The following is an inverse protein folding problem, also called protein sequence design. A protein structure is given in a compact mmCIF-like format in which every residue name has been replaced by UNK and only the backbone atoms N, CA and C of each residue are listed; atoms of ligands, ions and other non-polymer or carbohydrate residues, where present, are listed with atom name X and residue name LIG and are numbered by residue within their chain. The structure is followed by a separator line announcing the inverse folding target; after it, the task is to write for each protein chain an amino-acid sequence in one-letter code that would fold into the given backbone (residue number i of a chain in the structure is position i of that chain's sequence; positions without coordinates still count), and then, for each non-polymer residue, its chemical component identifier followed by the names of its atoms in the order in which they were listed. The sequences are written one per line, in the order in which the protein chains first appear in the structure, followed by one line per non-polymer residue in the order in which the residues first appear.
data_IF_276233839738
#
_entry.id   IF_276233839738
#
_cell.length_a   1.000
_cell.length_b   1.000
_cell.length_c   1.000
_cell.angle_alpha   90.00
_cell.angle_beta   90.00
_cell.angle_gamma   90.00
#
_symmetry.space_group_name_H-M   'P 1'
#
loop_
_entity.id
_entity.type
_entity.pdbx_description
1 polymer ?
#
# COMPACT_ATOMS: atom_id res chain seq x y z
N UNK A 1 52.19 0.58 -3.32
CA UNK A 1 51.44 0.31 -1.57
C UNK A 1 50.02 0.47 -2.21
N UNK A 2 49.19 -0.51 -3.04
CA UNK A 2 47.98 -0.50 -3.21
C UNK A 2 47.33 0.22 -1.78
N UNK A 3 46.49 1.48 -1.86
CA UNK A 3 45.30 0.99 -1.09
C UNK A 3 43.80 0.11 -1.25
N UNK A 4 43.82 -0.42 -0.25
CA UNK A 4 42.73 -1.35 -0.12
C UNK A 4 41.25 -0.78 -0.24
N UNK A 5 40.73 -0.38 -1.36
CA UNK A 5 39.67 -0.02 -1.09
C UNK A 5 38.65 -0.95 -0.17
N UNK A 6 38.19 -0.39 0.97
CA UNK A 6 37.56 -1.49 1.53
C UNK A 6 36.15 -1.93 0.87
N UNK A 7 35.96 -3.58 0.14
CA UNK A 7 34.47 -3.05 -0.67
C UNK A 7 33.61 -3.37 0.93
N UNK A 8 33.10 -2.58 1.09
CA UNK A 8 31.41 -2.09 1.83
C UNK A 8 30.66 -3.16 1.46
N UNK A 9 30.82 -4.47 1.82
CA UNK A 9 29.73 -5.61 1.68
C UNK A 9 28.33 -4.88 1.49
N UNK A 10 27.42 -5.37 1.20
CA UNK A 10 26.23 -5.04 0.97
C UNK A 10 24.70 -5.55 2.00
N UNK A 11 25.51 -5.63 3.35
CA UNK A 11 24.68 -6.83 4.17
C UNK A 11 24.61 -6.10 5.63
N UNK A 12 25.00 -4.71 5.77
CA UNK A 12 24.71 -3.51 6.85
C UNK A 12 23.67 -3.32 6.46
N UNK A 13 22.52 -4.15 7.70
CA UNK A 13 21.10 -3.55 8.05
C UNK A 13 21.47 -1.73 8.56
N UNK A 14 20.71 -1.00 8.28
CA UNK A 14 20.83 0.26 8.12
C UNK A 14 19.93 0.23 9.76
N UNK A 15 21.02 1.36 10.61
CA UNK A 15 20.23 1.52 12.12
C UNK A 15 19.43 2.53 12.00
N UNK A 16 18.28 2.44 12.44
CA UNK A 16 16.72 3.34 12.50
C UNK A 16 17.40 4.19 13.22
N UNK A 17 17.23 5.98 12.52
CA UNK A 17 17.66 6.80 13.12
C UNK A 17 17.20 7.09 14.42
N UNK A 18 17.87 7.69 15.38
CA UNK A 18 16.84 7.98 16.94
C UNK A 18 15.54 8.57 16.95
N UNK A 19 14.60 8.29 17.72
CA UNK A 19 13.44 9.02 18.10
C UNK A 19 12.96 10.41 18.08
N UNK A 20 13.86 11.11 18.53
CA UNK A 20 14.16 12.43 18.45
C UNK A 20 14.60 12.80 17.17
N UNK A 21 14.25 12.40 15.89
CA UNK A 21 14.77 12.52 14.79
C UNK A 21 13.36 12.64 13.87
N UNK A 22 12.97 10.99 14.28
CA UNK A 22 11.52 10.51 13.82
C UNK A 22 9.87 11.49 14.11
N UNK A 23 10.07 11.64 15.63
CA UNK A 23 9.15 13.01 15.89
C UNK A 23 9.84 14.44 14.99
N UNK A 24 10.78 14.92 15.10
CA UNK A 24 11.31 16.18 14.16
C UNK A 24 10.68 15.99 13.15
N UNK A 25 11.27 14.97 12.56
CA UNK A 25 10.37 14.73 10.80
C UNK A 25 8.88 14.48 10.58
N UNK A 26 8.31 13.70 11.43
CA UNK A 26 7.00 13.62 11.50
C UNK A 26 6.36 14.54 11.50
N UNK A 27 6.74 15.88 13.07
CA UNK A 27 6.14 16.88 13.16
C UNK A 27 6.15 18.19 11.94
N UNK A 28 6.86 18.09 11.13
CA UNK A 28 7.55 18.95 10.18
C UNK A 28 6.68 18.31 8.60
N UNK A 29 6.50 16.99 8.94
CA UNK A 29 5.63 16.41 7.25
C UNK A 29 3.89 16.39 7.69
N UNK A 30 3.45 17.27 6.59
CA UNK A 30 1.81 17.66 6.76
C UNK A 30 1.41 16.30 6.25
N UNK A 31 2.03 15.34 5.43
CA UNK A 31 1.89 14.42 4.56
C UNK A 31 1.54 13.60 6.04
N UNK A 32 2.64 13.04 6.45
CA UNK A 32 2.86 12.13 7.91
C UNK A 32 1.56 12.23 8.97
N UNK A 33 1.12 13.67 9.05
CA UNK A 33 -0.29 13.46 9.62
C UNK A 33 -1.33 13.12 9.16
N UNK A 34 -1.58 13.28 7.92
CA UNK A 34 -2.35 12.75 6.93
C UNK A 34 -2.64 11.32 7.11
N UNK A 35 -1.61 10.51 7.03
CA UNK A 35 -1.32 8.97 7.28
C UNK A 35 -1.70 8.67 8.46
N UNK A 36 -1.34 9.40 9.64
CA UNK A 36 -1.50 9.15 10.74
C UNK A 36 -3.34 9.49 10.99
N UNK A 37 -3.76 10.07 10.83
CA UNK A 37 -4.77 10.46 10.87
C UNK A 37 -6.12 9.47 10.43
N UNK A 38 -5.77 8.99 8.90
CA UNK A 38 -6.20 8.26 8.01
C UNK A 38 -5.81 6.76 8.82
N UNK A 39 -4.93 6.37 9.82
CA UNK A 39 -4.99 5.18 10.09
C UNK A 39 -5.86 5.72 11.67
N UNK A 40 -5.94 6.61 12.17
CA UNK A 40 -6.59 6.62 13.71
C UNK A 40 -8.06 6.34 13.06
N UNK A 41 -8.25 6.40 12.24
CA UNK A 41 -10.19 6.11 12.02
C UNK A 41 -10.33 5.03 12.90
N UNK A 42 -10.16 3.74 12.85
CA UNK A 42 -10.61 2.37 13.15
C UNK A 42 -10.65 2.94 15.12
N UNK A 43 -9.12 3.59 14.97
CA UNK A 43 -9.28 3.52 16.77
C UNK A 43 -9.98 4.51 17.24
N UNK A 44 -10.49 6.25 16.70
CA UNK A 44 -11.58 6.67 16.92
C UNK A 44 -13.11 5.71 17.06
N UNK A 45 -12.90 5.02 15.74
CA UNK A 45 -14.30 4.56 15.33
C UNK A 45 -14.48 3.75 16.96
N UNK A 46 -13.55 2.41 17.49
CA UNK A 46 -14.04 1.86 18.36
C UNK A 46 -14.39 3.11 20.05
N UNK A 47 -12.77 3.79 20.20
CA UNK A 47 -12.85 3.97 21.23
C UNK A 47 -13.72 5.13 21.52
N UNK A 48 -14.17 6.15 20.51
CA UNK A 48 -14.90 7.06 20.32
C UNK A 48 -16.47 6.96 20.31
N UNK A 49 -16.36 6.00 18.64
CA UNK A 49 -18.05 5.73 18.26
C UNK A 49 -18.40 4.41 18.32
N UNK A 50 -17.61 3.81 19.39
CA UNK A 50 -18.18 2.04 19.77
C UNK A 50 -18.55 1.27 18.31
N UNK A 51 -17.82 1.55 17.51
CA UNK A 51 -17.73 0.56 16.51
C UNK A 51 -17.47 -0.87 16.83
N UNK A 52 -18.59 -1.74 16.03
CA UNK A 52 -18.60 -2.98 16.01
C UNK A 52 -16.89 -3.57 15.83
N UNK A 53 -16.68 -4.73 16.14
CA UNK A 53 -15.27 -5.65 15.16
C UNK A 53 -15.66 -5.88 13.83
N UNK A 54 -16.76 -5.97 13.54
CA UNK A 54 -17.05 -5.89 12.05
C UNK A 54 -16.99 -5.35 11.06
N UNK A 55 -17.60 -4.23 11.61
CA UNK A 55 -16.96 -2.63 11.05
C UNK A 55 -15.89 -2.17 10.88
N UNK A 56 -15.04 -2.25 11.85
CA UNK A 56 -13.61 -2.36 12.22
C UNK A 56 -12.73 -2.81 11.12
N UNK A 57 -12.91 -4.17 11.09
CA UNK A 57 -12.55 -5.00 10.41
C UNK A 57 -12.95 -4.93 8.20
N UNK A 58 -14.43 -4.20 8.32
CA UNK A 58 -14.68 -3.51 7.27
C UNK A 58 -13.80 -2.29 7.01
N UNK A 59 -13.52 -1.66 7.59
CA UNK A 59 -12.73 -0.88 7.38
C UNK A 59 -11.20 -0.85 6.98
N UNK A 60 -10.92 -1.80 7.58
CA UNK A 60 -9.40 -2.40 6.79
C UNK A 60 -9.42 -2.98 6.06
N UNK A 61 -10.34 -3.37 5.49
CA UNK A 61 -10.57 -4.54 4.18
C UNK A 61 -10.81 -3.06 3.09
N UNK A 62 -11.67 -1.99 3.37
CA UNK A 62 -12.14 -1.23 2.46
C UNK A 62 -10.91 -0.49 2.17
N UNK A 63 -10.21 0.32 3.31
CA UNK A 63 -8.72 0.92 3.01
C UNK A 63 -7.80 0.43 2.59
N UNK A 64 -7.51 -1.52 2.88
CA UNK A 64 -6.80 -1.81 1.51
C UNK A 64 -7.45 -1.88 0.24
N UNK A 65 -8.29 -1.99 0.22
CA UNK A 65 -8.87 -2.90 -1.43
C UNK A 65 -9.07 -1.25 -1.89
N UNK A 66 -8.86 -0.21 -1.43
CA UNK A 66 -9.62 1.05 -2.39
C UNK A 66 -7.85 1.41 -2.07
N UNK A 67 -6.89 1.16 -1.31
CA UNK A 67 -5.49 1.69 -1.91
C UNK A 67 -4.82 0.99 -2.87
N UNK A 68 -5.20 -0.50 -3.10
CA UNK A 68 -4.85 -1.29 -4.21
C UNK A 68 -5.30 -0.93 -5.42
N UNK A 69 -7.23 -0.36 -5.68
CA UNK A 69 -7.65 0.04 -6.63
C UNK A 69 -6.82 1.10 -7.01
N UNK A 70 -6.59 2.47 -5.98
CA UNK A 70 -6.03 3.90 -6.51
C UNK A 70 -4.43 3.17 -7.14
N UNK A 71 -3.03 2.72 -6.42
CA UNK A 71 -2.25 2.07 -7.18
C UNK A 71 -2.71 1.67 -8.39
N UNK A 72 -3.43 0.61 -8.94
CA UNK A 72 -3.43 0.25 -10.17
C UNK A 72 -4.52 1.05 -11.09
N UNK A 73 -5.02 2.19 -10.68
CA UNK A 73 -5.23 3.20 -11.56
C UNK A 73 -4.25 4.47 -11.83
N UNK A 74 -3.56 4.58 -11.04
CA UNK A 74 -2.03 5.25 -10.93
C UNK A 74 -1.27 4.68 -11.66
N UNK A 75 -1.18 3.34 -11.97
CA UNK A 75 -0.33 2.22 -13.35
C UNK A 75 -1.08 1.92 -14.45
N UNK A 76 -2.54 2.11 -14.65
CA UNK A 76 -2.74 2.30 -15.99
C UNK A 76 -2.65 3.07 -17.18
N UNK A 77 -2.59 4.38 -17.39
CA UNK A 77 -1.60 4.87 -18.34
C UNK A 77 -0.73 4.80 -18.61
N UNK A 78 0.41 4.29 -17.77
CA UNK A 78 1.84 3.57 -18.14
C UNK A 78 1.55 1.89 -18.68
N UNK A 79 0.67 1.53 -18.47
CA UNK A 79 0.62 0.03 -19.05
C UNK A 79 -0.43 0.39 -20.41
N UNK A 80 -1.72 0.94 -20.50
CA UNK A 80 -2.01 1.47 -21.65
C UNK A 80 -0.74 2.39 -22.82
N UNK A 81 0.26 3.37 -22.42
CA UNK A 81 1.45 3.45 -23.43
C UNK A 81 2.08 2.60 -23.63
N UNK A 82 2.48 1.75 -23.10
CA UNK A 82 3.58 0.60 -23.70
C UNK A 82 2.70 -0.47 -24.10
N UNK A 83 1.45 -0.59 -24.19
CA UNK A 83 0.35 -1.71 -25.04
C UNK A 83 0.29 -1.41 -26.54
N UNK A 84 0.30 0.17 -26.43
CA UNK A 84 0.01 0.54 -27.69
C UNK A 84 0.74 0.82 -28.88
N UNK A 85 0.27 0.13 -30.08
CA UNK A 85 1.21 0.16 -31.29
C UNK A 85 1.55 1.17 -31.96
N UNK A 86 2.98 1.41 -32.51
CA UNK A 86 2.81 3.28 -32.76
C UNK A 86 2.35 3.37 -34.27
N UNK A 87 1.31 2.67 -34.68
CA UNK A 87 1.07 2.30 -36.13
C UNK A 87 -0.26 3.37 -36.51
N UNK A 88 -1.34 3.40 -35.17
CA UNK A 88 -2.51 4.33 -35.39
C UNK A 88 -3.11 5.13 -34.56
N UNK A 89 -3.13 6.44 -34.65
CA UNK A 89 -3.52 7.81 -33.89
C UNK A 89 -4.75 7.10 -32.78
N UNK A 90 -4.42 7.63 -31.30
CA UNK A 90 -4.63 7.01 -30.06
C UNK A 90 -6.08 7.39 -30.24
N UNK A 91 -7.59 6.81 -30.02
CA UNK A 91 -8.94 7.19 -29.92
C UNK A 91 -8.97 7.38 -28.45
N UNK A 92 -9.23 8.52 -28.41
CA UNK A 92 -9.58 8.60 -26.38
C UNK A 92 -10.58 8.75 -26.26
N UNK A 93 -11.97 7.65 -26.42
CA UNK A 93 -13.02 7.32 -26.13
C UNK A 93 -12.41 5.82 -25.50
N UNK A 94 -11.96 5.31 -26.94
CA UNK A 94 -11.66 3.77 -26.90
C UNK A 94 -10.83 3.72 -25.73
N UNK A 95 -9.51 4.54 -25.36
CA UNK A 95 -8.77 4.59 -24.75
C UNK A 95 -8.87 4.71 -22.98
N UNK A 96 -10.19 5.76 -22.95
CA UNK A 96 -10.65 5.40 -21.71
C UNK A 96 -11.35 4.17 -21.52
N UNK A 97 -12.09 3.90 -22.22
CA UNK A 97 -12.79 2.42 -21.73
C UNK A 97 -11.86 1.39 -21.68
N UNK A 98 -10.85 1.47 -22.45
CA UNK A 98 -9.81 0.12 -22.47
C UNK A 98 -8.99 0.06 -21.01
N UNK A 99 -8.97 1.62 -20.29
CA UNK A 99 -8.46 2.40 -19.07
C UNK A 99 -9.13 1.43 -17.83
N UNK A 100 -10.68 1.81 -18.18
CA UNK A 100 -11.80 1.38 -17.11
C UNK A 100 -11.55 -0.12 -17.35
N UNK A 101 -11.42 -0.79 -18.14
CA UNK A 101 -11.63 -2.25 -18.60
C UNK A 101 -10.37 -2.60 -17.83
N UNK A 102 -9.36 -2.36 -18.36
CA UNK A 102 -7.49 -3.08 -17.56
C UNK A 102 -7.95 -2.57 -16.00
N UNK A 103 -8.66 -1.96 -15.73
CA UNK A 103 -8.42 -0.89 -14.12
C UNK A 103 -9.00 -2.54 -13.47
N UNK A 104 -10.37 -2.70 -13.81
CA UNK A 104 -11.15 -3.33 -13.28
C UNK A 104 -11.06 -4.82 -13.16
N UNK A 105 -10.27 -5.31 -14.51
CA UNK A 105 -10.31 -6.44 -14.33
C UNK A 105 -8.63 -6.97 -13.41
N UNK A 106 -7.83 -5.67 -13.62
CA UNK A 106 -6.51 -5.92 -12.48
C UNK A 106 -6.84 -5.64 -10.90
N UNK A 107 -8.16 -4.93 -10.91
CA UNK A 107 -8.50 -4.82 -9.40
C UNK A 107 -9.08 -6.40 -9.41
N UNK A 108 -9.62 -6.87 -9.67
CA UNK A 108 -10.50 -8.14 -9.56
C UNK A 108 -9.20 -9.18 -9.57
N UNK A 109 -7.98 -9.36 -10.79
CA UNK A 109 -7.52 -10.33 -10.07
C UNK A 109 -6.33 -10.17 -9.17
N UNK A 110 -5.57 -9.00 -9.24
CA UNK A 110 -4.52 -8.84 -7.97
C UNK A 110 -5.22 -8.62 -6.83
N UNK A 111 -6.41 -8.27 -6.63
CA UNK A 111 -7.40 -8.10 -5.27
C UNK A 111 -7.63 -9.18 -4.76
N UNK A 112 -7.15 -10.48 -5.34
CA UNK A 112 -7.76 -12.16 -5.07
C UNK A 112 -7.69 -12.03 -3.47
N UNK A 113 -6.42 -11.81 -2.83
CA UNK A 113 -5.99 -12.18 -1.49
C UNK A 113 -7.43 -11.02 -0.61
N UNK A 114 -7.55 -10.14 -1.42
CA UNK A 114 -8.62 -9.07 -0.43
C UNK A 114 -10.02 -9.60 -0.71
N UNK A 115 -10.20 -10.39 -1.43
CA UNK A 115 -11.61 -10.84 -2.17
C UNK A 115 -12.05 -11.87 -1.29
N UNK A 116 -11.05 -13.55 -1.45
CA UNK A 116 -10.49 -14.29 -0.31
C UNK A 116 -10.93 -14.02 1.04
N UNK A 117 -10.61 -13.18 2.16
CA UNK A 117 -10.50 -12.72 3.12
C UNK A 117 -12.04 -12.62 3.35
N UNK A 118 -13.08 -12.03 2.42
CA UNK A 118 -14.53 -12.54 2.60
C UNK A 118 -14.50 -13.86 2.82
N UNK A 119 -14.17 -15.04 2.59
CA UNK A 119 -15.20 -16.08 2.51
C UNK A 119 -15.18 -16.84 4.24
N UNK A 120 -14.01 -16.21 4.87
CA UNK A 120 -13.88 -16.47 6.77
C UNK A 120 -14.11 -15.42 7.23
N UNK A 121 -14.70 -14.45 7.01
CA UNK A 121 -14.66 -13.29 7.22
C UNK A 121 -16.68 -12.73 6.90
N UNK A 122 -17.11 -13.17 6.08
CA UNK A 122 -18.28 -12.80 5.60
C UNK A 122 -19.46 -12.28 6.32
N UNK A 123 -19.44 -12.81 7.53
CA UNK A 123 -20.28 -12.71 8.45
C UNK A 123 -20.29 -11.45 9.67
N UNK A 124 -18.43 -10.94 9.79
CA UNK A 124 -18.12 -9.65 10.32
C UNK A 124 -18.12 -9.15 9.25
N UNK A 125 -17.99 -8.94 8.01
CA UNK A 125 -17.90 -7.74 6.84
C UNK A 125 -19.09 -7.44 6.53
N UNK A 126 -19.93 -8.69 6.43
CA UNK A 126 -20.69 -8.45 5.58
C UNK A 126 -22.20 -8.46 6.43
N UNK A 127 -22.62 -8.94 7.94
CA UNK A 127 -23.48 -8.89 8.81
C UNK A 127 -24.64 -7.62 8.64
N UNK A 128 -25.56 -7.84 9.23
CA UNK A 128 -26.48 -7.02 8.86
C UNK A 128 -26.05 -5.58 9.69
N UNK A 129 -25.83 -6.06 11.11
CA UNK A 129 -25.35 -4.47 11.46
C UNK A 129 -24.45 -3.97 10.98
N UNK A 130 -22.90 -4.13 10.15
CA UNK A 130 -22.21 -3.59 9.37
C UNK A 130 -23.27 -2.37 8.47
N UNK A 131 -24.15 -3.44 7.43
CA UNK A 131 -24.68 -2.96 6.59
C UNK A 131 -25.76 -1.92 6.57
N UNK A 132 -26.38 -1.66 7.69
CA UNK A 132 -27.14 -0.74 8.67
C UNK A 132 -26.63 0.06 9.16
N UNK A 133 -25.12 0.45 10.17
CA UNK A 133 -24.64 1.17 10.35
C UNK A 133 -24.39 2.09 8.81
N UNK A 134 -23.56 1.07 8.01
CA UNK A 134 -22.82 1.83 6.61
C UNK A 134 -24.71 2.45 5.85
N UNK A 135 -25.41 2.30 5.87
CA UNK A 135 -26.62 2.65 5.24
C UNK A 135 -27.16 3.50 6.02
N UNK A 136 -27.14 4.07 7.14
CA UNK A 136 -27.67 5.23 7.85
C UNK A 136 -26.65 6.16 8.48
N UNK A 137 -25.57 5.98 8.43
CA UNK A 137 -24.58 7.01 9.01
C UNK A 137 -23.53 7.82 8.23
N UNK A 138 -24.31 9.11 8.10
CA UNK A 138 -23.21 9.96 6.46
C UNK A 138 -22.06 9.98 7.58
N UNK A 139 -21.55 9.80 8.46
CA UNK A 139 -20.11 10.26 9.20
C UNK A 139 -19.20 8.80 8.61
N UNK A 140 -19.62 7.62 8.30
CA UNK A 140 -19.36 6.60 7.79
C UNK A 140 -18.81 6.59 6.17
N UNK A 141 -20.00 7.44 5.70
CA UNK A 141 -19.76 7.59 4.37
C UNK A 141 -18.55 8.76 4.05
N UNK A 142 -18.49 9.94 5.01
CA UNK A 142 -17.46 10.61 4.91
C UNK A 142 -16.40 10.53 5.31
N UNK A 143 -15.88 9.43 6.36
CA UNK A 143 -14.74 9.03 6.88
C UNK A 143 -14.45 7.85 5.39
N UNK A 144 -15.01 6.98 5.04
CA UNK A 144 -14.96 6.04 4.03
C UNK A 144 -14.32 7.19 2.66
N UNK A 145 -15.56 7.81 2.50
CA UNK A 145 -15.11 9.01 1.37
C UNK A 145 -13.80 9.47 1.31
N UNK A 146 -13.82 9.98 2.35
CA UNK A 146 -12.04 10.57 2.72
C UNK A 146 -11.01 9.78 2.67
N UNK A 147 -11.26 8.24 2.91
CA UNK A 147 -10.14 7.48 2.89
C UNK A 147 -9.60 7.32 1.58
N UNK A 148 -10.94 7.17 0.46
CA UNK A 148 -11.17 6.65 -1.30
C UNK A 148 -10.28 8.19 -1.88
N UNK A 149 -10.41 9.26 -1.24
CA UNK A 149 -9.85 10.24 -1.91
C UNK A 149 -8.51 10.40 -1.57
N UNK A 150 -7.94 10.15 -0.21
CA UNK A 150 -6.97 9.79 0.37
C UNK A 150 -5.97 9.46 -0.37
N UNK A 151 -5.92 8.21 -0.84
CA UNK A 151 -5.37 6.66 -1.85
C UNK A 151 -5.39 7.06 -2.75
N UNK A 152 -6.54 7.60 -3.49
CA UNK A 152 -6.37 8.33 -4.78
C UNK A 152 -5.08 9.60 -5.48
N UNK A 153 -5.83 10.39 -4.61
CA UNK A 153 -4.51 11.37 -4.67
C UNK A 153 -3.08 11.40 -4.10
N UNK A 154 -3.11 10.18 -3.14
CA UNK A 154 -1.56 9.63 -2.87
C UNK A 154 -1.17 8.82 -4.51
N UNK A 155 -1.98 7.92 -4.93
CA UNK A 155 -1.56 7.30 -6.01
C UNK A 155 -0.83 7.82 -7.26
N UNK A 156 -2.06 8.89 -7.81
CA UNK A 156 -1.75 9.82 -8.87
C UNK A 156 -1.11 10.73 -8.46
N UNK A 157 -0.35 11.40 -7.06
CA UNK A 157 0.64 12.11 -7.01
C UNK A 157 2.07 11.74 -6.89
N UNK A 158 2.59 10.37 -6.47
CA UNK A 158 3.21 9.48 -6.74
C UNK A 158 4.13 9.36 -8.03
N UNK A 159 3.35 9.77 -9.15
CA UNK A 159 3.93 9.43 -10.63
C UNK A 159 4.29 7.96 -10.82
N UNK A 160 3.32 7.32 -10.71
CA UNK A 160 3.67 5.70 -11.12
C UNK A 160 3.78 5.79 -12.71
N UNK A 161 3.68 6.60 -13.54
CA UNK A 161 3.49 6.23 -15.11
C UNK A 161 5.05 6.84 -15.08
N UNK A 162 5.63 7.79 -14.75
CA UNK A 162 7.21 8.33 -15.20
C UNK A 162 8.18 7.75 -14.53
N UNK A 163 7.82 7.29 -13.61
CA UNK A 163 8.90 6.78 -12.68
C UNK A 163 9.80 5.89 -13.21
N UNK A 164 10.95 5.53 -13.25
CA UNK A 164 11.88 4.57 -13.78
C UNK A 164 11.50 2.60 -12.69
N UNK A 165 11.50 2.21 -14.05
CA UNK A 165 11.27 0.34 -13.88
C UNK A 165 12.00 -0.02 -12.43
N UNK A 166 12.65 0.49 -12.18
CA UNK A 166 13.51 -0.36 -10.62
C UNK A 166 13.08 0.70 -9.92
N UNK A 167 12.52 1.50 -9.64
CA UNK A 167 12.10 2.18 -8.59
C UNK A 167 10.37 1.85 -8.48
N UNK A 168 9.34 1.82 -9.63
CA UNK A 168 8.10 1.02 -9.98
C UNK A 168 8.05 -0.02 -9.10
N UNK A 169 9.34 -0.88 -9.76
CA UNK A 169 8.98 -2.54 -9.01
C UNK A 169 9.32 -2.19 -7.36
N UNK A 170 10.39 -1.64 -6.98
CA UNK A 170 10.47 -1.51 -5.68
C UNK A 170 9.45 -0.43 -4.92
N UNK A 171 8.22 0.55 -5.31
CA UNK A 171 7.45 0.66 -4.79
C UNK A 171 6.13 0.07 -5.23
N UNK A 172 6.07 -0.58 -5.96
CA UNK A 172 4.80 -1.47 -5.81
C UNK A 172 4.98 -3.08 -4.93
N UNK A 173 6.45 -3.32 -4.74
CA UNK A 173 6.81 -4.47 -3.60
C UNK A 173 6.59 -3.97 -2.51
N UNK A 174 6.35 -2.92 -2.02
CA UNK A 174 6.54 -2.18 -0.80
C UNK A 174 4.88 -2.06 -0.66
N UNK A 175 4.39 -1.28 -1.34
CA UNK A 175 2.55 -1.25 -1.71
C UNK A 175 2.33 -2.21 -1.01
N UNK A 176 2.28 -3.87 -2.00
CA UNK A 176 1.95 -5.04 -1.86
C UNK A 176 2.47 -5.10 -0.63
N UNK A 177 3.22 -5.55 0.22
CA UNK A 177 3.64 -5.60 1.64
C UNK A 177 2.87 -4.95 2.90
N UNK A 178 2.66 -3.96 2.40
CA UNK A 178 1.51 -3.02 3.08
C UNK A 178 0.37 -3.33 2.96
N UNK A 179 -0.18 -3.84 1.80
CA UNK A 179 -1.64 -4.22 1.10
C UNK A 179 -1.62 -5.60 2.45
N UNK A 180 -0.74 -6.48 1.97
CA UNK A 180 -0.21 -8.11 2.91
C UNK A 180 -0.49 -7.94 4.21
N UNK A 181 -0.03 -6.90 5.29
CA UNK A 181 -0.07 -6.59 6.85
C UNK A 181 -1.69 -6.01 6.90
N UNK A 182 -1.83 -5.45 6.10
CA UNK A 182 -3.51 -5.08 6.40
C UNK A 182 -4.69 -6.31 6.09
N UNK A 183 -3.94 -6.92 5.47
CA UNK A 183 -4.59 -8.32 5.06
C UNK A 183 -4.25 -9.35 6.38
N UNK A 184 -3.09 -9.29 7.07
CA UNK A 184 -2.76 -10.31 8.12
C UNK A 184 -3.59 -9.41 9.93
N UNK A 185 -3.79 -8.03 9.48
CA UNK A 185 -4.33 -7.63 10.76
C UNK A 185 -5.97 -7.85 10.71
N UNK A 186 -6.43 -8.12 9.66
CA UNK A 186 -7.96 -8.09 9.63
C UNK A 186 -7.71 -9.36 9.97
N UNK A 187 -7.53 -10.69 9.77
CA UNK A 187 -7.18 -12.10 10.73
C UNK A 187 -7.02 -12.11 12.44
N UNK A 188 -6.18 -11.04 12.47
CA UNK A 188 -5.48 -11.31 13.59
C UNK A 188 -6.90 -10.12 14.87
N UNK A 189 -7.26 -9.66 13.94
CA UNK A 189 -8.62 -8.85 14.81
C UNK A 189 -9.79 -9.36 14.96
N UNK A 190 -9.88 -11.31 14.61
CA UNK A 190 -10.52 -12.16 15.46
C UNK A 190 -10.27 -12.52 16.68
N UNK A 191 -11.11 -11.62 17.61
CA UNK A 191 -11.38 -12.08 19.22
C UNK A 191 -10.21 -10.58 19.80
N UNK A 192 -9.41 -9.66 19.14
CA UNK A 192 -8.48 -9.20 19.78
C UNK A 192 -8.73 -7.30 19.26
N UNK A 193 -9.66 -6.88 18.70
CA UNK A 193 -9.56 -6.06 17.69
C UNK A 193 -9.44 -5.11 18.40
N UNK A 194 -9.90 -4.44 19.93
CA UNK A 194 -9.55 -3.66 20.65
C UNK A 194 -8.50 -3.39 20.95
N UNK A 195 -7.53 -4.12 20.84
CA UNK A 195 -5.94 -4.03 21.52
C UNK A 195 -5.01 -3.92 20.69
N UNK A 196 -5.61 -4.87 19.22
CA UNK A 196 -4.66 -4.58 17.84
C UNK A 196 -4.89 -3.64 16.82
N UNK A 197 -5.63 -3.11 17.34
CA UNK A 197 -6.04 -1.65 16.36
C UNK A 197 -5.85 -0.59 16.25
N UNK A 198 -5.09 -0.08 17.90
CA UNK A 198 -4.50 1.16 18.25
C UNK A 198 -2.97 0.65 17.64
N UNK A 199 -2.54 -0.41 18.10
CA UNK A 199 -0.89 -1.03 18.05
C UNK A 199 -0.74 -0.84 16.11
N UNK A 200 -1.80 -1.90 15.29
CA UNK A 200 -1.69 -1.61 13.90
C UNK A 200 -1.57 -0.19 13.20
N UNK A 201 -2.83 0.74 13.77
CA UNK A 201 -2.28 2.33 13.38
C UNK A 201 -1.55 2.88 13.20
N UNK A 202 -0.59 2.30 14.51
CA UNK A 202 0.72 3.19 14.52
C UNK A 202 2.06 2.34 13.67
N UNK A 203 1.82 0.98 13.82
CA UNK A 203 2.80 0.11 12.93
C UNK A 203 2.35 0.58 11.46
N UNK A 204 1.25 0.65 10.90
CA UNK A 204 1.06 1.12 9.39
C UNK A 204 1.39 2.58 8.95
N UNK A 205 1.18 3.43 10.16
CA UNK A 205 1.75 4.62 10.17
C UNK A 205 2.99 4.67 9.85
N UNK A 206 4.00 4.30 10.44
CA UNK A 206 5.03 4.33 10.90
C UNK A 206 5.93 3.73 9.56
N UNK A 207 5.32 2.19 9.04
CA UNK A 207 6.00 1.88 7.71
C UNK A 207 5.32 2.50 6.41
N UNK A 208 4.11 3.34 6.26
CA UNK A 208 3.90 4.35 5.73
C UNK A 208 4.66 5.61 5.47
N UNK A 209 5.22 5.75 6.16
CA UNK A 209 5.96 7.43 6.94
C UNK A 209 6.97 7.13 6.39
N UNK A 210 7.73 5.68 6.95
CA UNK A 210 9.46 5.66 6.60
C UNK A 210 9.91 4.61 5.72
N UNK A 211 9.27 4.11 4.52
CA UNK A 211 8.98 2.61 4.24
C UNK A 211 10.64 2.63 4.01
N UNK A 212 11.57 3.26 3.44
CA UNK A 212 12.88 3.11 3.10
C UNK A 212 13.60 2.85 4.19
N UNK A 213 12.98 3.04 5.75
CA UNK A 213 13.96 2.69 6.90
C UNK A 213 13.58 1.55 7.69
N UNK A 214 12.40 1.10 7.17
CA UNK A 214 11.83 -0.55 7.40
C UNK A 214 12.63 -1.64 6.63
N UNK A 215 12.71 -0.88 5.22
CA UNK A 215 13.44 -2.09 4.54
C UNK A 215 14.96 -1.72 4.79
N UNK A 216 15.51 -0.63 5.22
CA UNK A 216 16.87 -0.16 5.45
C UNK A 216 17.24 -1.40 6.74
N UNK A 217 16.44 -1.38 7.35
CA UNK A 217 16.57 -2.60 9.05
C UNK A 217 16.26 -4.04 8.45
N UNK A 218 15.10 -4.17 7.70
CA UNK A 218 14.98 -5.76 7.36
C UNK A 218 15.78 -6.48 6.38
N UNK A 219 16.11 -5.60 5.00
CA UNK A 219 16.44 -5.87 3.58
C UNK A 219 17.73 -5.48 3.42
N UNK A 220 18.67 -4.51 4.48
CA UNK A 220 19.68 -3.43 3.90
C UNK A 220 19.55 -2.35 3.24
N UNK A 221 20.66 -1.43 2.36
CA UNK A 221 20.34 -0.26 1.64
C UNK A 221 19.20 -0.41 0.75
N UNK A 222 17.95 0.46 1.29
CA UNK A 222 17.25 0.31 0.18
C UNK A 222 17.62 0.91 -1.23
N UNK A 223 18.17 1.44 -1.93
CA UNK A 223 18.92 1.88 -3.04
C UNK A 223 19.69 0.59 -3.48
N UNK A 224 20.53 -0.19 -3.03
CA UNK A 224 21.24 -1.78 -3.62
C UNK A 224 20.07 -3.51 -3.93
N UNK A 225 19.03 -2.94 -3.37
CA UNK A 225 17.86 -4.07 -3.92
C UNK A 225 17.43 -4.51 -4.85
N UNK A 226 17.74 -3.58 -5.90
CA UNK A 226 17.90 -4.01 -7.23
C UNK A 226 18.66 -5.65 -7.95
N UNK A 227 20.02 -4.95 -6.75
CA UNK A 227 21.32 -6.01 -7.30
C UNK A 227 21.07 -7.49 -6.84
N UNK A 228 19.81 -7.88 -6.48
CA UNK A 228 19.15 -9.04 -5.88
C UNK A 228 17.64 -9.21 -6.84
N UNK A 229 17.57 -8.38 -8.01
CA UNK A 229 16.62 -8.88 -8.78
C UNK A 229 16.74 -10.04 -9.93
N UNK A 230 16.70 -11.52 -9.77
CA UNK A 230 16.73 -12.66 -9.92
C UNK A 230 16.81 -12.65 -11.53
N UNK A 231 16.23 -11.57 -12.03
CA UNK A 231 16.44 -11.76 -13.61
C UNK A 231 17.24 -11.27 -13.98
N UNK A 232 18.06 -10.43 -13.14
CA UNK A 232 19.42 -9.56 -13.91
C UNK A 232 20.40 -10.68 -13.16
N UNK A 233 20.43 -11.46 -12.37
CA UNK A 233 21.53 -12.79 -12.02
C UNK A 233 21.45 -13.67 -12.96
N UNK A 234 20.07 -13.76 -12.92
CA UNK A 234 19.36 -15.35 -14.58
C UNK A 234 20.52 -14.42 -15.69
N UNK A 235 20.38 -13.26 -16.21
CA UNK A 235 21.06 -12.70 -17.14
C UNK A 235 22.49 -12.76 -17.68
N UNK A 236 23.09 -12.70 -16.26
CA UNK A 236 24.67 -12.86 -15.98
C UNK A 236 25.05 -13.76 -16.13
N UNK A 237 24.44 -15.13 -15.42
CA UNK A 237 24.95 -16.42 -15.51
C UNK A 237 24.67 -17.03 -17.31
N UNK A 238 23.67 -16.38 -18.08
CA UNK A 238 23.90 -16.56 -19.75
C UNK A 238 24.56 -16.18 -20.54
N UNK A 239 25.25 -15.30 -19.81
CA UNK A 239 26.64 -14.73 -20.55
C UNK A 239 28.32 -15.26 -20.30
N UNK A 240 28.54 -15.74 -19.14
CA UNK A 240 29.31 -16.82 -18.71
C UNK A 240 29.76 -18.05 -18.81
N UNK A 241 28.46 -18.57 -19.84
CA UNK A 241 28.00 -20.05 -20.34
C UNK A 241 28.50 -19.99 -21.51
#
# INVERSE_FOLDING_TARGET
MATSSEKVGPNRQVKPPPVSQHLREFASNPHAWAVLARNMIPVVGIYGFRWSAGLTVFNYWFDGLTALAAIIAACVPRALRESQSKSAPPNPIKLFFSGILTWVFLVGIVGLPYWMVLVPLHRLLLGDNVRHQLAQSPALWFAFGSIAIGHFWKAFRAGYDEMPDNELKQRLRWDVYLLMLRGIAMFMMLGFAFFIVPLMALLLSYFEIWPERVIGAVFGDPKRLYEYDPETDSKRRKIDL
#
